data_IF_670504820956
#
_entry.id   IF_670504820956
#
_cell.length_a   1.000
_cell.length_b   1.000
_cell.length_c   1.000
_cell.angle_alpha   90.00
_cell.angle_beta   90.00
_cell.angle_gamma   90.00
#
_symmetry.space_group_name_H-M   'P 1'
#
loop_
_entity.id
_entity.type
_entity.pdbx_description
1 polymer ?
#
# COMPACT_ATOMS: atom_id res chain seq x y z
N UNK A 1 -14.18 -3.54 -2.81
CA UNK A 1 -13.74 -2.84 -1.80
C UNK A 1 -12.72 -4.02 -1.02
N UNK A 2 -11.48 -3.68 -0.43
CA UNK A 2 -10.48 -4.99 0.41
C UNK A 2 -11.41 -5.20 1.69
N UNK A 3 -11.96 -4.02 2.37
CA UNK A 3 -12.75 -4.16 3.65
C UNK A 3 -14.03 -4.96 3.76
N UNK A 4 -14.63 -5.51 2.15
CA UNK A 4 -15.99 -6.33 2.12
C UNK A 4 -15.68 -7.68 1.54
N UNK A 5 -14.93 -8.19 1.31
CA UNK A 5 -14.37 -9.06 0.49
C UNK A 5 -13.39 -10.38 1.32
N UNK A 6 -14.04 -11.53 1.57
CA UNK A 6 -13.70 -12.56 2.71
C UNK A 6 -12.31 -13.14 2.43
N UNK A 7 -11.01 -12.60 2.76
CA UNK A 7 -9.95 -13.17 2.47
C UNK A 7 -9.07 -13.21 3.24
N UNK A 8 -9.24 -14.63 3.81
CA UNK A 8 -8.56 -15.13 5.21
C UNK A 8 -7.18 -14.98 5.27
N UNK A 9 -6.46 -14.64 4.49
CA UNK A 9 -4.91 -14.39 4.69
C UNK A 9 -4.57 -12.54 4.24
N UNK A 10 -5.61 -12.05 4.63
CA UNK A 10 -5.34 -10.62 4.29
C UNK A 10 -5.48 -9.79 5.64
N UNK A 11 -4.30 -9.29 6.03
CA UNK A 11 -4.35 -8.17 6.80
C UNK A 11 -4.39 -7.10 6.48
N UNK A 12 -6.04 -6.16 6.95
CA UNK A 12 -6.34 -4.94 6.38
C UNK A 12 -5.87 -4.23 7.57
N UNK A 13 -5.79 -3.27 7.73
CA UNK A 13 -5.31 -1.96 9.26
C UNK A 13 -5.89 -0.34 7.99
N UNK A 14 -6.95 0.38 8.28
CA UNK A 14 -7.18 1.53 8.29
C UNK A 14 -6.73 2.53 9.46
N UNK A 15 -5.96 3.29 8.44
CA UNK A 15 -5.40 4.22 10.01
C UNK A 15 -5.56 5.38 9.14
N UNK A 16 -6.11 6.49 10.32
CA UNK A 16 -6.47 7.99 10.02
C UNK A 16 -5.11 8.55 9.66
N UNK A 17 -5.49 9.34 8.60
CA UNK A 17 -4.12 10.19 8.02
C UNK A 17 -3.23 11.17 9.11
N UNK A 18 -3.85 11.76 10.14
CA UNK A 18 -3.59 12.50 11.36
C UNK A 18 -2.94 11.38 12.28
N UNK A 19 -2.67 10.42 12.35
CA UNK A 19 -2.18 9.31 13.40
C UNK A 19 -0.81 9.25 12.67
N UNK A 20 0.35 9.46 13.44
CA UNK A 20 1.72 9.03 13.34
C UNK A 20 1.94 7.95 13.38
N UNK A 21 2.57 7.24 12.21
CA UNK A 21 3.18 5.90 12.86
C UNK A 21 4.70 6.18 13.28
N UNK A 22 4.96 5.43 14.41
CA UNK A 22 6.48 4.97 15.16
C UNK A 22 7.24 5.05 14.23
N UNK A 23 8.47 6.29 14.18
CA UNK A 23 9.73 6.10 14.00
C UNK A 23 10.16 4.36 12.85
N UNK A 24 9.65 3.65 13.65
CA UNK A 24 10.85 2.52 13.39
C UNK A 24 9.61 1.89 12.35
N UNK A 25 8.54 2.45 12.28
CA UNK A 25 7.71 1.81 11.29
C UNK A 25 7.96 1.79 10.02
N UNK A 26 7.80 0.56 8.61
CA UNK A 26 8.40 0.51 7.59
C UNK A 26 7.89 2.04 6.97
N UNK A 27 6.44 2.15 6.88
CA UNK A 27 5.66 3.11 6.47
C UNK A 27 5.69 4.36 6.75
N UNK A 28 6.37 4.88 8.11
CA UNK A 28 6.56 6.07 8.61
C UNK A 28 6.91 7.13 7.26
N UNK A 29 7.83 6.79 6.56
CA UNK A 29 8.22 8.00 5.88
C UNK A 29 7.39 7.61 4.55
N UNK A 30 6.05 7.34 4.10
CA UNK A 30 5.29 6.41 3.23
C UNK A 30 4.49 7.83 3.15
N UNK A 31 4.48 9.05 2.60
CA UNK A 31 3.63 10.36 3.03
C UNK A 31 2.95 10.39 1.25
N UNK A 32 2.09 10.97 1.06
CA UNK A 32 1.38 11.91 -0.22
C UNK A 32 2.70 12.72 -1.11
N UNK A 33 2.21 12.36 -2.13
CA UNK A 33 2.93 12.90 -3.22
C UNK A 33 2.49 13.79 -4.18
N UNK A 34 3.46 15.09 -3.81
CA UNK A 34 3.06 16.23 -4.82
C UNK A 34 2.22 16.64 -4.09
N UNK A 35 1.16 16.37 -3.40
CA UNK A 35 -0.29 16.52 -3.21
C UNK A 35 -1.26 15.82 -3.01
N UNK A 36 -0.80 14.45 -3.91
CA UNK A 36 -1.91 13.73 -4.31
C UNK A 36 -1.83 12.23 -3.43
N UNK A 37 -2.51 11.70 -3.49
CA UNK A 37 -2.86 10.42 -2.62
C UNK A 37 -1.35 9.38 -3.09
N UNK A 38 -0.56 9.03 -2.62
CA UNK A 38 0.12 7.90 -3.05
C UNK A 38 0.11 6.41 -2.21
N UNK A 39 0.21 5.28 -3.38
CA UNK A 39 0.12 3.88 -2.71
C UNK A 39 1.58 3.53 -2.93
N UNK A 40 2.09 2.66 -2.44
CA UNK A 40 3.41 1.75 -2.27
C UNK A 40 2.84 0.01 -2.26
N UNK A 41 3.59 -0.44 -2.87
CA UNK A 41 3.98 -1.85 -2.86
C UNK A 41 5.05 -2.26 -2.71
N UNK A 42 5.40 -3.04 -1.71
CA UNK A 42 6.21 -3.85 -0.86
C UNK A 42 6.47 -5.20 -1.32
N UNK A 43 7.35 -6.24 -1.53
CA UNK A 43 7.28 -7.34 -1.71
C UNK A 43 8.74 -8.02 -0.93
N UNK A 44 8.20 -8.49 -0.29
CA UNK A 44 9.88 -8.59 1.15
C UNK A 44 9.64 -7.39 1.71
N UNK A 45 11.35 -7.08 1.54
CA UNK A 45 12.27 -6.01 2.09
C UNK A 45 12.14 -4.66 1.09
N UNK A 46 11.19 -5.10 0.09
CA UNK A 46 11.71 -4.21 -1.14
C UNK A 46 10.49 -2.87 -1.26
N UNK A 47 10.45 -2.03 -1.54
CA UNK A 47 9.09 -1.14 -1.77
C UNK A 47 8.85 -0.52 -2.99
N UNK A 48 7.96 -0.18 -3.60
CA UNK A 48 8.11 0.24 -4.87
C UNK A 48 8.52 1.81 -4.75
N UNK A 49 8.51 2.90 -5.80
CA UNK A 49 8.33 3.99 -5.90
C UNK A 49 6.42 4.67 -5.41
N UNK A 50 6.15 5.45 -5.06
CA UNK A 50 4.88 6.02 -5.17
C UNK A 50 4.19 5.92 -6.46
N UNK A 51 2.74 4.93 -6.65
CA UNK A 51 1.93 5.40 -7.22
C UNK A 51 0.79 6.26 -7.16
N UNK A 52 0.89 6.78 -8.03
CA UNK A 52 -0.45 8.27 -7.92
C UNK A 52 -1.45 7.86 -8.74
N UNK A 53 -1.26 7.02 -9.72
CA UNK A 53 -2.81 6.70 -10.04
C UNK A 53 -2.90 5.44 -9.76
N UNK A 54 -4.46 5.59 -9.62
CA UNK A 54 -4.83 3.41 -9.17
C UNK A 54 -4.90 3.06 -10.12
N UNK A 55 -4.76 3.15 -11.35
CA UNK A 55 -4.95 2.14 -12.44
C UNK A 55 -3.26 1.11 -12.09
N UNK A 56 -2.75 1.92 -12.20
CA UNK A 56 -1.19 1.53 -12.14
C UNK A 56 -1.17 0.75 -11.25
N UNK A 57 -1.41 1.32 -9.76
CA UNK A 57 -1.38 0.43 -8.85
C UNK A 57 -2.23 -0.77 -8.95
N UNK A 58 -3.08 -1.12 -9.39
CA UNK A 58 -3.59 -2.22 -9.73
C UNK A 58 -3.44 -3.00 -10.46
N UNK A 59 -2.87 -2.84 -11.99
CA UNK A 59 -2.43 -3.74 -12.34
C UNK A 59 -0.87 -4.51 -11.51
N UNK A 60 0.17 -3.65 -10.90
CA UNK A 60 1.00 -3.91 -10.29
C UNK A 60 0.82 -4.82 -9.02
N UNK A 61 -0.25 -4.81 -8.45
CA UNK A 61 -1.09 -5.79 -7.74
C UNK A 61 -1.65 -7.32 -8.05
N UNK A 62 -1.61 -6.80 -9.31
CA UNK A 62 -2.29 -8.16 -10.11
C UNK A 62 -1.50 -9.18 -10.20
N UNK A 63 0.17 -8.36 -10.94
CA UNK A 63 1.26 -9.08 -11.18
C UNK A 63 1.71 -9.51 -10.24
N UNK A 64 1.95 -8.86 -9.04
CA UNK A 64 2.66 -9.66 -7.86
C UNK A 64 2.01 -10.96 -7.32
N UNK A 65 0.38 -10.56 -7.26
CA UNK A 65 -0.19 -11.93 -6.59
C UNK A 65 0.00 -13.24 -7.63
N UNK A 66 -0.11 -12.84 -8.58
CA UNK A 66 0.27 -14.16 -9.60
C UNK A 66 1.46 -15.56 -9.17
N UNK A 67 1.14 -16.48 -8.85
CA UNK A 67 2.34 -17.18 -8.51
C UNK A 67 3.39 -17.78 -9.52
N UNK A 68 4.40 -17.56 -9.41
CA UNK A 68 5.49 -17.85 -10.23
C UNK A 68 4.98 -19.05 -10.81
#
# INVERSE_FOLDING_TARGET
>A
AAAATSLPDLVYQQIPMTAALPPSHPASAKKPKDGRSAGYLCIGPVCSLPFTDPASLSEALRRARKPS
#
